data_IF_532842689370
#
_entry.id   IF_532842689370
#
_cell.length_a   1.000
_cell.length_b   1.000
_cell.length_c   1.000
_cell.angle_alpha   90.00
_cell.angle_beta   90.00
_cell.angle_gamma   90.00
#
_symmetry.space_group_name_H-M   'P 1'
#
loop_
_entity.id
_entity.type
_entity.pdbx_description
1 polymer ?
#
# COMPACT_ATOMS: atom_id res chain seq x y z
N UNK A 1 3.84 9.20 35.65
CA UNK A 1 2.76 7.89 34.72
C UNK A 1 1.51 8.76 35.49
N UNK A 2 0.91 8.47 36.34
CA UNK A 2 -0.32 8.90 36.53
C UNK A 2 -0.69 10.82 36.31
N UNK A 3 0.02 11.66 35.89
CA UNK A 3 -0.08 12.86 35.33
C UNK A 3 -0.30 13.20 33.96
N UNK A 4 0.65 12.11 33.24
CA UNK A 4 0.69 11.87 31.91
C UNK A 4 -0.78 11.46 31.70
N UNK A 5 -0.92 10.35 32.44
CA UNK A 5 -2.48 9.71 31.82
C UNK A 5 -4.01 10.75 31.89
N UNK A 6 -3.44 11.44 32.92
CA UNK A 6 -4.85 12.75 33.11
C UNK A 6 -4.53 13.27 31.98
N UNK A 7 -3.24 14.12 31.35
CA UNK A 7 -3.87 15.24 30.66
C UNK A 7 -3.86 14.61 29.54
N UNK A 8 -3.83 13.04 29.01
CA UNK A 8 -4.15 12.34 27.67
C UNK A 8 -5.50 12.38 27.75
N UNK A 9 -5.90 11.87 28.88
CA UNK A 9 -7.40 11.65 29.07
C UNK A 9 -8.42 13.10 28.95
N UNK A 10 -7.85 13.94 29.37
CA UNK A 10 -8.48 15.15 29.05
C UNK A 10 -8.42 15.92 27.54
N UNK A 11 -7.05 15.49 27.21
CA UNK A 11 -6.97 15.94 25.88
C UNK A 11 -7.98 15.12 24.76
N UNK A 12 -8.18 13.68 24.80
CA UNK A 12 -8.94 12.82 24.48
C UNK A 12 -10.55 13.73 24.54
N UNK A 13 -10.68 13.87 25.84
CA UNK A 13 -12.28 14.56 26.05
C UNK A 13 -12.56 15.37 25.35
N UNK A 14 -11.41 16.69 24.97
CA UNK A 14 -11.77 17.59 24.41
C UNK A 14 -11.71 17.86 23.28
N UNK A 15 -11.11 16.50 22.25
CA UNK A 15 -11.04 15.70 21.03
C UNK A 15 -12.56 15.59 20.75
N UNK A 16 -13.18 14.94 21.33
CA UNK A 16 -14.41 14.31 21.32
C UNK A 16 -15.66 15.33 21.78
N UNK A 17 -15.33 16.20 22.19
CA UNK A 17 -16.60 17.18 22.65
C UNK A 17 -16.46 18.51 21.80
N UNK A 18 -15.03 18.72 21.10
CA UNK A 18 -15.53 19.61 20.03
C UNK A 18 -16.11 19.21 19.42
N UNK A 19 -15.58 17.84 18.56
CA UNK A 19 -16.82 17.36 17.41
C UNK A 19 -17.82 16.99 18.16
N UNK A 20 -18.32 16.61 18.83
CA UNK A 20 -19.61 17.00 18.99
C UNK A 20 -19.95 18.22 19.22
N UNK A 21 -19.31 19.07 19.79
CA UNK A 21 -20.11 20.47 19.52
C UNK A 21 -20.30 20.83 17.73
N UNK A 22 -19.25 20.53 17.33
CA UNK A 22 -19.64 20.79 15.68
C UNK A 22 -20.65 20.13 15.41
N UNK A 23 -21.03 19.03 15.46
CA UNK A 23 -21.84 18.23 14.75
C UNK A 23 -23.44 18.70 15.50
N UNK A 24 -23.31 19.09 16.90
CA UNK A 24 -24.43 19.72 17.92
C UNK A 24 -24.66 21.25 17.09
N UNK A 25 -24.14 22.11 16.63
CA UNK A 25 -24.19 23.17 15.94
C UNK A 25 -24.87 23.10 14.67
N UNK A 26 -24.24 21.98 13.83
CA UNK A 26 -24.45 21.62 12.43
C UNK A 26 -26.33 21.22 12.28
N UNK A 27 -26.35 20.25 13.62
CA UNK A 27 -27.69 19.75 13.58
C UNK A 27 -28.24 21.05 13.98
N UNK A 28 -28.33 22.20 15.24
CA UNK A 28 -28.76 22.84 15.52
C UNK A 28 -29.23 23.78 14.02
N UNK A 29 -28.14 24.10 13.25
CA UNK A 29 -28.14 24.79 11.69
C UNK A 29 -29.12 24.19 11.16
N UNK A 30 -29.71 22.83 10.50
CA UNK A 30 -30.06 21.91 9.66
C UNK A 30 -31.51 21.92 9.85
N UNK A 31 -31.93 21.25 11.15
CA UNK A 31 -32.94 21.10 11.78
C UNK A 31 -33.62 22.71 13.15
N UNK A 32 -34.92 22.88 12.23
CA UNK A 32 -35.49 23.83 13.33
C UNK A 32 -35.96 22.79 14.52
N UNK A 33 -35.18 23.35 15.59
CA UNK A 33 -35.53 22.91 16.93
C UNK A 33 -36.21 23.88 17.76
N UNK A 34 -37.12 23.39 18.57
CA UNK A 34 -38.15 24.45 19.42
C UNK A 34 -37.31 26.00 19.92
N UNK A 35 -35.89 25.60 19.83
CA UNK A 35 -34.92 26.72 20.22
C UNK A 35 -35.09 27.83 19.63
N UNK A 36 -35.33 27.72 18.46
CA UNK A 36 -35.09 28.72 17.26
C UNK A 36 -36.13 29.72 17.05
N UNK A 37 -36.35 31.12 17.29
CA UNK A 37 -36.76 31.88 16.42
C UNK A 37 -36.55 32.00 15.38
N UNK A 38 -37.25 31.51 14.64
CA UNK A 38 -37.15 31.20 12.53
C UNK A 38 -36.72 32.56 11.92
N UNK A 39 -36.94 33.67 13.10
CA UNK A 39 -35.70 35.29 12.46
C UNK A 39 -34.26 35.10 12.77
N UNK A 40 -34.05 34.05 13.74
CA UNK A 40 -32.60 33.94 13.61
C UNK A 40 -31.90 33.33 12.59
N UNK A 41 -32.82 32.51 12.13
CA UNK A 41 -32.13 31.37 11.20
C UNK A 41 -32.43 32.35 9.28
N UNK A 42 -33.31 33.48 9.28
CA UNK A 42 -33.77 33.74 8.19
C UNK A 42 -32.82 35.07 8.42
N UNK A 43 -31.93 35.47 9.53
CA UNK A 43 -31.01 36.58 9.66
C UNK A 43 -29.50 35.67 9.16
N UNK A 44 -29.06 34.76 9.74
CA UNK A 44 -27.68 33.82 9.33
C UNK A 44 -27.67 33.62 7.84
N UNK A 45 -28.84 33.08 6.96
CA UNK A 45 -29.44 32.69 5.57
C UNK A 45 -28.78 34.45 4.99
N UNK A 46 -29.31 35.40 5.47
CA UNK A 46 -29.28 36.85 4.84
C UNK A 46 -28.15 37.22 4.46
N UNK A 47 -27.36 36.78 5.83
CA UNK A 47 -26.64 37.59 6.38
C UNK A 47 -24.84 36.63 5.42
N UNK A 48 -24.89 35.14 6.04
CA UNK A 48 -23.81 34.34 5.65
C UNK A 48 -23.98 33.72 4.01
N UNK A 49 -25.38 33.23 3.60
CA UNK A 49 -26.02 32.52 2.74
C UNK A 49 -25.05 31.35 2.99
N UNK A 50 -25.30 30.38 1.70
CA UNK A 50 -24.10 29.15 1.06
C UNK A 50 -22.65 29.32 2.06
N UNK A 51 -22.18 30.51 1.93
CA UNK A 51 -20.84 30.51 2.69
C UNK A 51 -20.74 30.10 4.40
N UNK A 52 -22.01 29.80 4.95
CA UNK A 52 -22.41 28.95 6.16
C UNK A 52 -21.45 27.91 5.93
N UNK A 53 -22.22 26.92 4.97
CA UNK A 53 -21.55 25.54 4.69
C UNK A 53 -20.18 25.41 4.51
N UNK A 54 -19.35 26.50 3.79
CA UNK A 54 -18.03 26.96 3.61
C UNK A 54 -17.43 27.12 5.19
N UNK A 55 -18.03 27.97 6.13
CA UNK A 55 -17.54 28.17 7.41
C UNK A 55 -17.59 26.61 7.90
N UNK A 56 -18.49 26.17 8.17
CA UNK A 56 -18.81 24.45 9.32
C UNK A 56 -17.95 24.04 8.04
N UNK A 57 -17.55 23.48 7.33
CA UNK A 57 -16.50 23.11 6.35
C UNK A 57 -14.71 23.25 6.82
N UNK A 58 -14.35 24.58 7.24
CA UNK A 58 -13.40 25.24 7.74
C UNK A 58 -13.20 24.84 9.19
N UNK A 59 -14.29 24.50 10.03
CA UNK A 59 -14.34 24.45 11.43
C UNK A 59 -13.77 22.58 11.53
N UNK A 60 -14.87 22.04 10.76
CA UNK A 60 -14.48 20.66 10.51
C UNK A 60 -12.91 20.64 10.27
N UNK A 61 -12.14 21.37 9.37
CA UNK A 61 -10.68 21.33 9.13
C UNK A 61 -10.16 21.33 10.11
N UNK A 62 -10.49 22.55 11.06
CA UNK A 62 -9.86 23.01 11.85
C UNK A 62 -9.88 21.68 13.38
N UNK A 63 -10.99 20.64 13.37
CA UNK A 63 -11.24 20.06 14.28
C UNK A 63 -10.11 18.64 13.57
N UNK A 64 -9.68 18.62 12.12
CA UNK A 64 -8.72 17.43 11.97
C UNK A 64 -7.08 17.60 12.28
N UNK A 65 -7.21 19.43 12.74
CA UNK A 65 -5.70 19.62 13.46
C UNK A 65 -5.43 18.91 14.81
N UNK A 66 -6.57 18.58 15.74
CA UNK A 66 -6.73 18.12 16.95
C UNK A 66 -5.84 16.84 16.87
N UNK A 67 -5.97 15.67 15.63
CA UNK A 67 -6.08 14.71 15.37
C UNK A 67 -4.15 14.65 15.14
N UNK A 68 -3.51 15.57 14.87
CA UNK A 68 -1.78 16.06 15.07
C UNK A 68 -1.27 15.51 16.04
N UNK A 69 -0.35 14.87 16.99
CA UNK A 69 0.37 14.43 18.09
C UNK A 69 1.46 15.65 18.07
N UNK A 70 2.51 15.65 17.51
CA UNK A 70 3.26 16.76 17.20
C UNK A 70 2.87 18.41 16.84
N UNK A 71 3.73 19.14 17.84
CA UNK A 71 3.44 20.80 17.42
C UNK A 71 3.64 20.73 16.21
N UNK A 72 4.97 20.22 15.59
CA UNK A 72 5.65 20.44 14.29
C UNK A 72 4.49 20.40 12.91
N UNK A 73 4.09 19.08 13.13
CA UNK A 73 2.87 18.62 11.95
C UNK A 73 1.79 19.77 12.59
N UNK A 74 1.17 19.78 13.64
CA UNK A 74 -0.09 21.29 13.55
C UNK A 74 0.28 22.20 13.02
N UNK A 75 1.54 23.21 13.10
CA UNK A 75 1.93 24.01 12.61
C UNK A 75 1.75 23.97 11.21
N UNK A 76 2.33 22.92 10.24
CA UNK A 76 2.29 22.55 9.11
C UNK A 76 0.95 22.32 8.60
N UNK A 77 0.15 21.91 9.00
CA UNK A 77 -1.13 21.55 8.69
C UNK A 77 -2.12 22.39 8.72
N UNK A 78 -1.63 23.69 9.86
CA UNK A 78 -2.33 25.13 9.94
C UNK A 78 -1.45 26.29 9.09
N UNK A 79 -0.63 26.10 8.97
CA UNK A 79 0.01 26.98 7.68
C UNK A 79 -0.62 26.20 5.80
N UNK A 80 -0.69 25.11 5.53
CA UNK A 80 -1.44 24.46 4.81
C UNK A 80 -3.18 24.88 4.60
N UNK A 81 -3.79 25.15 5.77
CA UNK A 81 -4.99 24.94 5.44
C UNK A 81 -5.57 26.82 5.37
N UNK A 82 -4.52 27.51 5.77
CA UNK A 82 -4.78 29.01 5.82
C UNK A 82 -4.05 29.37 4.59
N UNK A 83 -2.96 28.81 3.94
CA UNK A 83 -2.95 28.69 2.33
C UNK A 83 -4.17 28.46 1.79
N UNK A 84 -4.36 27.00 2.02
CA UNK A 84 -5.26 26.62 1.21
C UNK A 84 -7.10 27.64 0.81
N UNK A 85 -7.43 27.77 2.07
CA UNK A 85 -8.23 28.87 1.88
C UNK A 85 -8.17 30.19 1.18
N UNK A 86 -6.77 30.51 1.65
CA UNK A 86 -6.89 32.02 0.77
C UNK A 86 -6.26 31.61 -0.97
N UNK A 87 -6.30 30.31 -1.11
CA UNK A 87 -6.19 30.00 -2.64
C UNK A 87 -7.89 29.80 -3.05
N UNK A 88 -8.36 29.19 -2.54
CA UNK A 88 -9.49 28.89 -2.52
C UNK A 88 -10.44 29.99 -3.15
N UNK A 89 -10.39 31.12 -1.81
CA UNK A 89 -11.03 32.26 -1.57
C UNK A 89 -10.54 32.74 -3.11
N UNK A 90 -9.28 33.02 -3.13
CA UNK A 90 -8.95 33.81 -4.47
C UNK A 90 -9.75 33.00 -5.38
N UNK A 91 -9.48 32.00 -5.82
CA UNK A 91 -10.10 31.24 -7.00
C UNK A 91 -11.46 31.60 -7.20
N UNK A 92 -12.51 31.63 -6.16
CA UNK A 92 -13.79 32.12 -6.07
C UNK A 92 -14.12 33.35 -6.39
N UNK A 93 -13.49 34.67 -6.01
CA UNK A 93 -13.24 35.71 -5.97
C UNK A 93 -13.12 35.99 -7.95
N UNK A 94 -12.03 35.28 -8.39
CA UNK A 94 -11.59 35.10 -9.83
C UNK A 94 -13.04 34.44 -10.57
N UNK A 95 -13.75 33.60 -9.96
CA UNK A 95 -14.74 33.17 -11.11
C UNK A 95 -16.24 33.97 -10.52
N UNK A 96 -16.22 35.27 -9.95
CA UNK A 96 -17.17 35.75 -9.43
C UNK A 96 -16.43 36.96 -10.56
N UNK A 97 -15.40 37.86 -10.86
CA UNK A 97 -14.82 38.36 -11.50
C UNK A 97 -15.35 38.09 -13.08
N UNK A 98 -14.66 36.53 -13.39
CA UNK A 98 -14.88 36.01 -14.86
C UNK A 98 -16.57 35.73 -15.32
N UNK A 99 -17.34 35.92 -14.36
CA UNK A 99 -18.71 35.36 -14.94
C UNK A 99 -19.17 36.69 -14.56
N UNK A 100 -19.18 37.79 -13.84
CA UNK A 100 -19.56 38.80 -13.85
C UNK A 100 -19.31 39.92 -15.35
N UNK A 101 -18.57 39.77 -16.38
CA UNK A 101 -18.25 39.87 -17.16
C UNK A 101 -16.98 40.84 -17.28
N UNK A 102 -16.03 40.32 -16.71
CA UNK A 102 -15.00 41.74 -16.42
C UNK A 102 -13.95 41.14 -16.90
N UNK A 103 -13.86 42.04 -18.55
CA UNK A 103 -12.16 42.00 -19.14
C UNK A 103 -11.13 42.48 -18.53
N UNK A 104 -10.13 40.90 -18.19
CA UNK A 104 -9.22 41.11 -18.40
C UNK A 104 -8.08 41.68 -19.29
N UNK A 105 -8.55 42.70 -20.28
CA UNK A 105 -8.39 43.31 -21.53
C UNK A 105 -8.64 44.79 -20.98
N UNK A 106 -9.99 44.68 -20.43
CA UNK A 106 -10.39 46.39 -19.84
C UNK A 106 -10.20 46.82 -18.92
N UNK A 107 -9.16 47.38 -18.22
CA UNK A 107 -8.84 47.52 -16.82
C UNK A 107 -9.95 48.55 -15.98
N UNK A 108 -10.55 48.53 -16.24
CA UNK A 108 -11.69 50.04 -15.57
C UNK A 108 -12.69 48.92 -15.06
N UNK A 109 -13.12 49.06 -13.66
CA UNK A 109 -13.94 48.66 -13.25
C UNK A 109 -14.96 49.90 -13.17
N UNK A 110 -16.32 49.85 -14.18
CA UNK A 110 -17.40 50.78 -14.33
C UNK A 110 -18.07 50.04 -13.14
N UNK A 111 -18.80 51.33 -12.52
CA UNK A 111 -19.87 51.01 -11.63
C UNK A 111 -21.27 49.98 -11.84
N UNK A 112 -21.24 50.22 -12.98
CA UNK A 112 -22.21 48.86 -13.88
C UNK A 112 -22.16 47.63 -13.91
N UNK A 113 -20.42 47.46 -13.92
CA UNK A 113 -20.22 45.74 -13.72
C UNK A 113 -19.89 45.71 -12.08
N UNK A 114 -19.29 46.38 -11.18
CA UNK A 114 -19.31 46.09 -10.04
C UNK A 114 -20.94 45.49 -9.81
N UNK A 115 -22.06 46.75 -9.89
CA UNK A 115 -23.19 46.50 -9.77
C UNK A 115 -24.09 44.77 -10.01
N UNK A 116 -23.11 44.91 -11.39
CA UNK A 116 -23.87 43.22 -12.01
C UNK A 116 -23.07 42.17 -11.29
N UNK A 117 -21.73 42.40 -10.56
CA UNK A 117 -21.18 40.71 -9.97
C UNK A 117 -21.41 40.78 -8.51
N UNK A 118 -22.01 42.00 -7.98
CA UNK A 118 -22.77 42.16 -6.73
C UNK A 118 -24.42 41.33 -6.75
N UNK A 119 -24.71 41.99 -7.73
CA UNK A 119 -26.09 41.17 -7.86
C UNK A 119 -26.10 39.29 -8.07
N UNK A 120 -25.41 39.01 -9.32
CA UNK A 120 -24.92 37.77 -8.73
C UNK A 120 -24.33 37.37 -8.32
N UNK A 121 -23.63 37.72 -7.32
CA UNK A 121 -23.06 36.83 -5.93
C UNK A 121 -24.29 36.50 -4.66
N UNK A 122 -25.23 37.59 -4.85
CA UNK A 122 -26.39 37.73 -3.54
C UNK A 122 -27.45 36.80 -4.21
N UNK A 123 -27.56 37.01 -5.54
CA UNK A 123 -29.55 36.36 -5.96
C UNK A 123 -29.13 35.49 -6.40
N UNK A 124 -28.00 34.87 -7.47
CA UNK A 124 -27.92 33.62 -8.31
C UNK A 124 -26.87 32.96 -7.30
N UNK A 125 -25.90 33.15 -6.76
CA UNK A 125 -25.14 32.01 -6.05
C UNK A 125 -25.68 31.97 -4.43
N UNK A 126 -26.38 33.29 -4.11
CA UNK A 126 -26.98 33.36 -2.69
C UNK A 126 -25.65 32.95 -1.49
N UNK A 127 -24.48 33.89 -1.56
CA UNK A 127 -23.37 34.33 -0.80
C UNK A 127 -23.20 34.86 -0.14
N UNK A 128 -24.73 35.20 0.52
CA UNK A 128 -24.66 36.15 1.27
C UNK A 128 -24.15 37.38 1.53
N UNK A 129 -24.70 38.58 2.39
CA UNK A 129 -24.26 39.99 2.13
C UNK A 129 -22.86 40.35 2.22
N UNK A 130 -22.51 39.48 3.79
CA UNK A 130 -21.06 39.38 4.24
C UNK A 130 -19.93 39.18 3.10
N UNK A 131 -20.28 37.93 2.27
CA UNK A 131 -19.26 38.29 1.08
C UNK A 131 -19.80 39.19 -0.09
N UNK A 132 -20.76 39.21 -0.04
CA UNK A 132 -20.71 40.62 -1.60
C UNK A 132 -19.86 41.86 -1.20
N UNK A 133 -20.30 41.89 0.33
CA UNK A 133 -19.44 43.64 1.29
C UNK A 133 -17.75 43.45 1.02
N UNK A 134 -17.49 42.11 0.97
CA UNK A 134 -16.22 41.69 0.95
C UNK A 134 -15.67 42.19 -0.58
N UNK A 135 -16.59 41.48 -1.60
CA UNK A 135 -16.44 41.14 -2.82
C UNK A 135 -15.58 43.03 -3.18
N UNK A 136 -17.13 43.68 -2.64
CA UNK A 136 -17.30 45.47 -3.02
C UNK A 136 -15.84 45.93 -2.38
N UNK A 137 -15.37 45.72 -0.87
CA UNK A 137 -14.14 46.23 -0.40
C UNK A 137 -13.23 45.94 -1.78
N UNK A 138 -13.12 44.71 -2.08
CA UNK A 138 -11.70 43.86 -3.22
C UNK A 138 -12.20 45.09 -4.37
N UNK A 139 -13.60 45.38 -4.77
CA UNK A 139 -13.48 46.07 -6.21
C UNK A 139 -13.67 47.36 -6.04
N UNK A 140 -13.38 48.16 -4.72
CA UNK A 140 -13.17 48.68 -4.31
C UNK A 140 -11.86 49.71 -4.59
N UNK A 141 -10.99 49.03 -4.05
CA UNK A 141 -9.87 48.97 -3.47
C UNK A 141 -8.90 49.93 -4.65
N UNK A 142 -8.46 50.99 -4.39
CA UNK A 142 -7.80 52.29 -5.33
C UNK A 142 -6.62 51.80 -5.44
N UNK A 143 -5.96 50.53 -5.97
CA UNK A 143 -4.55 50.28 -6.34
C UNK A 143 -4.67 49.97 -7.76
N UNK A 144 -4.53 51.43 -8.25
CA UNK A 144 -4.26 51.43 -9.82
C UNK A 144 -2.90 50.51 -9.71
N UNK A 145 -2.36 49.70 -10.39
CA UNK A 145 -3.50 48.79 -11.52
C UNK A 145 -4.03 47.51 -11.00
N UNK A 146 -5.58 47.70 -10.82
CA UNK A 146 -6.42 46.50 -10.12
C UNK A 146 -5.72 45.06 -10.63
N UNK A 147 -5.02 45.47 -11.80
CA UNK A 147 -4.28 43.86 -12.57
C UNK A 147 -3.29 43.19 -11.67
N UNK A 148 -2.58 43.98 -10.53
CA UNK A 148 -1.28 43.66 -10.09
C UNK A 148 -2.09 42.29 -8.52
N UNK A 149 -3.25 42.78 -8.73
CA UNK A 149 -3.95 42.43 -7.46
C UNK A 149 -4.71 40.71 -8.21
N UNK A 150 -4.82 40.86 -8.98
CA UNK A 150 -5.50 39.64 -10.09
C UNK A 150 -4.45 38.85 -10.30
N UNK A 151 -3.15 39.18 -10.73
CA UNK A 151 -1.78 38.45 -11.09
C UNK A 151 -1.31 37.91 -9.94
N UNK A 152 -1.42 38.53 -8.45
CA UNK A 152 -0.61 38.36 -7.31
C UNK A 152 -1.27 37.30 -6.93
N UNK A 153 -3.35 37.16 -6.94
CA UNK A 153 -3.88 36.37 -6.71
C UNK A 153 -3.92 34.58 -7.32
N UNK A 154 -3.21 35.01 -8.59
CA UNK A 154 -3.67 33.92 -9.86
C UNK A 154 -1.73 33.35 -9.66
N UNK A 155 -0.43 33.92 -9.14
CA UNK A 155 0.63 33.29 -8.92
C UNK A 155 0.23 32.79 -7.05
N UNK A 156 -0.11 33.69 -6.66
CA UNK A 156 -0.27 32.72 -4.94
C UNK A 156 -0.76 31.52 -5.15
N UNK A 157 -1.95 31.20 -5.78
CA UNK A 157 -2.90 29.74 -6.04
C UNK A 157 -1.85 29.00 -7.04
N UNK A 158 -1.55 29.46 -7.54
CA UNK A 158 -0.61 28.60 -8.58
C UNK A 158 0.15 27.75 -7.71
N UNK A 159 1.50 28.85 -6.91
CA UNK A 159 2.42 28.39 -5.85
C UNK A 159 1.94 27.42 -4.66
N UNK A 160 0.58 27.86 -4.73
CA UNK A 160 0.03 26.86 -3.02
C UNK A 160 -0.31 25.58 -3.84
N UNK A 161 -0.85 25.58 -5.28
CA UNK A 161 -0.87 24.01 -6.02
C UNK A 161 0.13 23.39 -6.00
N UNK A 162 1.30 24.05 -5.99
CA UNK A 162 2.49 23.14 -6.19
C UNK A 162 2.99 22.70 -4.94
N UNK A 163 3.29 24.17 -4.02
CA UNK A 163 3.84 23.44 -2.52
C UNK A 163 2.41 22.48 -1.82
N UNK A 164 1.06 22.57 -1.83
CA UNK A 164 0.38 21.64 -1.24
C UNK A 164 -0.02 20.33 -1.66
N UNK A 165 -0.37 20.54 -3.11
CA UNK A 165 -0.49 19.32 -3.80
C UNK A 165 0.59 18.50 -4.34
N UNK A 166 1.30 19.00 -5.12
CA UNK A 166 2.35 18.05 -5.80
C UNK A 166 3.41 17.73 -4.83
N UNK A 167 3.93 18.24 -3.61
CA UNK A 167 4.92 17.35 -2.95
C UNK A 167 4.49 16.54 -2.06
N UNK A 168 3.06 16.39 -1.24
CA UNK A 168 2.40 15.46 -0.72
C UNK A 168 2.01 14.39 -1.93
N UNK A 169 1.35 14.30 -2.89
CA UNK A 169 0.98 13.59 -3.92
C UNK A 169 2.73 12.78 -4.53
N UNK A 170 3.70 13.65 -4.58
CA UNK A 170 5.56 12.59 -5.21
C UNK A 170 5.49 12.07 -4.10
N UNK A 171 5.33 12.26 -2.92
CA UNK A 171 5.80 11.78 -1.77
C UNK A 171 4.88 10.47 -1.91
N UNK A 172 3.82 10.09 -1.88
CA UNK A 172 2.77 9.39 -1.79
C UNK A 172 2.96 8.23 -3.13
N UNK A 173 3.27 8.63 -3.82
CA UNK A 173 2.99 7.87 -5.31
C UNK A 173 4.53 7.44 -5.23
N UNK A 174 5.40 7.62 -4.75
CA UNK A 174 6.63 7.33 -4.85
C UNK A 174 6.87 6.14 -3.75
N UNK A 175 6.59 6.50 -1.96
CA UNK A 175 6.20 5.47 -1.79
C UNK A 175 5.25 3.99 -2.50
N UNK A 176 4.26 4.59 -3.14
CA UNK A 176 3.28 3.44 -3.68
C UNK A 176 4.55 2.83 -4.72
N UNK A 177 5.03 3.47 -5.57
CA UNK A 177 6.41 2.42 -6.78
C UNK A 177 6.94 1.68 -5.71
N UNK A 178 7.85 2.37 -4.69
CA UNK A 178 8.32 1.38 -3.84
C UNK A 178 7.74 0.22 -3.32
N UNK A 179 6.85 0.18 -2.45
CA UNK A 179 5.97 -0.97 -1.85
C UNK A 179 5.73 -2.17 -3.40
N UNK A 180 4.85 -1.48 -4.29
CA UNK A 180 4.99 -2.50 -5.26
C UNK A 180 6.04 -2.98 -6.13
N UNK A 181 6.90 -3.01 -5.77
CA UNK A 181 8.36 -3.22 -6.00
C UNK A 181 9.05 -4.36 -5.27
N UNK A 182 9.11 -3.76 -4.03
CA UNK A 182 8.63 -5.09 -2.57
C UNK A 182 7.75 -6.48 -2.70
N UNK A 183 6.83 -6.03 -2.81
CA UNK A 183 5.81 -7.30 -3.17
C UNK A 183 6.15 -8.15 -4.46
N UNK A 184 6.56 -7.44 -5.45
CA UNK A 184 7.11 -8.22 -6.70
C UNK A 184 7.99 -8.97 -6.03
N UNK A 185 9.32 -8.50 -5.52
CA UNK A 185 10.15 -9.41 -4.89
C UNK A 185 9.94 -10.31 -4.08
N UNK A 186 8.91 -9.85 -2.89
CA UNK A 186 8.59 -10.95 -1.97
C UNK A 186 7.96 -12.13 -2.70
N UNK A 187 7.24 -11.47 -3.32
CA UNK A 187 6.85 -12.92 -4.54
C UNK A 187 7.72 -13.99 -5.33
N UNK A 188 8.57 -13.14 -5.82
CA UNK A 188 9.84 -13.68 -6.32
C UNK A 188 10.36 -14.76 -4.99
N UNK A 189 11.00 -13.89 -4.32
CA UNK A 189 11.47 -14.89 -3.22
C UNK A 189 10.66 -16.17 -3.00
N UNK A 190 9.73 -15.89 -2.36
CA UNK A 190 8.56 -16.72 -2.03
C UNK A 190 8.41 -17.90 -2.92
N UNK A 191 8.05 -17.66 -4.52
CA UNK A 191 8.79 -18.52 -5.48
C UNK A 191 10.13 -19.59 -5.62
N UNK A 192 10.53 -18.79 -5.48
CA UNK A 192 12.16 -19.48 -5.41
C UNK A 192 12.30 -20.50 -4.56
N UNK A 193 11.88 -19.91 -3.05
CA UNK A 193 11.60 -20.55 -2.03
C UNK A 193 11.04 -22.43 -1.65
N UNK A 194 9.71 -21.85 -2.77
CA UNK A 194 8.61 -22.74 -2.97
C UNK A 194 9.43 -24.15 -3.89
N UNK A 195 9.84 -23.58 -4.74
CA UNK A 195 10.88 -24.38 -5.93
C UNK A 195 11.78 -24.93 -5.20
N UNK A 196 12.29 -24.72 -3.99
CA UNK A 196 13.68 -25.61 -3.80
C UNK A 196 13.04 -26.52 -2.25
N UNK A 197 11.50 -26.11 -1.64
CA UNK A 197 10.61 -26.82 -1.11
C UNK A 197 10.35 -28.42 -1.39
N UNK A 198 9.66 -27.88 -3.32
CA UNK A 198 9.58 -29.13 -3.61
C UNK A 198 10.66 -30.05 -4.78
N UNK A 199 11.91 -29.55 -4.97
CA UNK A 199 12.88 -30.73 -5.23
C UNK A 199 13.74 -30.88 -3.86
N UNK A 200 13.59 -30.21 -3.03
CA UNK A 200 14.30 -30.88 -1.24
C UNK A 200 12.85 -32.15 -1.14
N UNK A 201 12.05 -32.03 -1.13
CA UNK A 201 10.84 -33.15 -0.93
C UNK A 201 11.04 -34.12 -1.96
N UNK A 202 11.30 -33.87 -3.29
CA UNK A 202 11.37 -34.70 -4.01
C UNK A 202 12.55 -35.89 -3.69
N UNK A 203 13.84 -34.77 -3.46
CA UNK A 203 15.18 -35.77 -3.32
C UNK A 203 15.14 -36.67 -2.25
N UNK A 204 14.25 -36.06 -0.79
CA UNK A 204 13.90 -36.83 0.22
C UNK A 204 13.17 -38.53 0.09
N UNK A 205 12.72 -38.28 -0.98
CA UNK A 205 11.02 -39.17 -1.44
C UNK A 205 12.16 -40.05 -2.62
N UNK A 206 13.22 -39.87 -3.06
CA UNK A 206 14.19 -40.60 -3.94
C UNK A 206 15.11 -41.68 -2.57
N UNK A 207 15.54 -40.74 -2.05
CA UNK A 207 16.36 -41.17 -0.44
C UNK A 207 15.82 -42.40 0.34
N UNK A 208 14.27 -42.04 0.59
CA UNK A 208 13.70 -43.34 1.47
C UNK A 208 13.11 -44.54 0.52
N UNK A 209 12.96 -43.91 -1.19
CA UNK A 209 13.10 -44.77 -2.15
C UNK A 209 14.30 -45.66 -1.88
N UNK A 210 15.04 -45.59 -2.04
CA UNK A 210 16.45 -46.24 -2.36
C UNK A 210 16.62 -46.83 -1.11
N UNK A 211 16.69 -46.46 -0.03
CA UNK A 211 16.62 -47.23 1.85
C UNK A 211 15.86 -47.98 1.48
N UNK A 212 14.82 -47.89 0.90
CA UNK A 212 13.37 -49.35 1.14
C UNK A 212 13.68 -50.23 0.88
N UNK A 213 14.73 -49.92 -0.51
CA UNK A 213 14.99 -50.93 -1.82
C UNK A 213 16.44 -51.91 -1.53
N UNK A 214 17.61 -51.40 -0.43
CA UNK A 214 18.28 -51.86 0.24
C UNK A 214 18.11 -52.72 0.91
N UNK A 215 16.88 -51.69 1.88
CA UNK A 215 16.47 -53.17 3.36
C UNK A 215 15.51 -54.58 2.52
N UNK A 216 14.61 -54.49 1.70
CA UNK A 216 14.81 -55.42 0.59
C UNK A 216 15.44 -56.37 -0.08
N UNK A 217 16.27 -55.92 -0.42
CA UNK A 217 17.93 -56.56 -0.92
C UNK A 217 18.37 -57.23 0.17
N UNK A 218 18.27 -56.57 1.65
CA UNK A 218 19.44 -57.14 2.73
C UNK A 218 18.88 -58.39 3.14
N UNK A 219 16.92 -58.02 3.54
CA UNK A 219 16.18 -59.50 4.05
C UNK A 219 16.00 -60.74 2.59
N UNK A 220 16.10 -60.47 1.25
CA UNK A 220 16.29 -61.44 0.80
C UNK A 220 17.66 -61.92 0.55
N UNK A 221 18.68 -61.70 0.64
CA UNK A 221 19.89 -61.79 1.00
C UNK A 221 20.20 -62.72 1.93
N UNK A 222 19.42 -62.55 2.56
CA UNK A 222 19.38 -63.22 4.14
C UNK A 222 18.66 -64.49 4.03
N UNK A 223 17.36 -64.29 3.73
CA UNK A 223 16.37 -65.31 2.81
C UNK A 223 17.29 -66.20 2.03
N UNK A 224 17.67 -66.12 1.09
CA UNK A 224 18.54 -66.39 0.26
C UNK A 224 19.80 -67.59 0.99
N UNK A 225 20.13 -66.76 1.58
CA UNK A 225 21.61 -67.51 2.90
C UNK A 225 20.48 -68.68 3.46
N UNK A 226 19.83 -68.26 4.31
CA UNK A 226 18.73 -69.39 5.09
C UNK A 226 18.10 -70.30 4.03
N UNK A 227 17.68 -69.97 3.13
CA UNK A 227 17.19 -70.99 2.14
C UNK A 227 18.38 -72.19 1.85
N UNK A 228 19.39 -71.18 1.54
CA UNK A 228 20.95 -72.58 1.44
C UNK A 228 21.16 -72.76 1.92
N UNK A 229 20.72 -72.57 3.28
CA UNK A 229 21.74 -73.41 4.73
C UNK A 229 20.03 -74.62 4.77
N UNK A 230 19.37 -74.68 4.61
CA UNK A 230 18.29 -75.60 4.57
C UNK A 230 18.27 -76.74 3.74
N UNK A 231 18.64 -76.33 2.68
CA UNK A 231 18.70 -76.92 1.06
C UNK A 231 20.29 -77.67 0.97
N UNK A 232 20.84 -77.17 2.18
CA UNK A 232 22.24 -77.81 2.28
C UNK A 232 21.96 -78.68 3.83
N UNK A 233 21.18 -78.34 4.27
CA UNK A 233 20.87 -79.73 5.58
C UNK A 233 19.89 -80.81 4.52
N UNK A 234 19.07 -80.57 3.94
CA UNK A 234 18.58 -81.41 3.23
C UNK A 234 19.42 -82.63 2.39
N UNK A 235 20.40 -81.89 1.64
CA UNK A 235 21.19 -82.80 1.30
C UNK A 235 22.13 -83.25 1.83
N UNK A 236 23.06 -82.50 3.18
CA UNK A 236 23.36 -83.42 3.76
C UNK A 236 22.69 -85.01 4.67
N UNK A 237 21.33 -84.68 4.30
CA UNK A 237 20.34 -85.78 5.27
C UNK A 237 20.26 -87.18 4.02
N UNK A 238 20.67 -86.56 2.66
CA UNK A 238 20.43 -87.59 1.68
C UNK A 238 21.65 -88.26 1.54
N UNK A 239 23.10 -87.86 1.83
CA UNK A 239 24.51 -88.22 1.50
C UNK A 239 24.43 -89.43 2.76
N UNK A 240 23.89 -90.26 3.12
CA UNK A 240 23.80 -91.48 4.04
C UNK A 240 23.42 -92.53 3.51
N UNK A 241 23.19 -92.36 1.95
CA UNK A 241 23.22 -93.96 1.32
C UNK A 241 23.74 -93.58 0.05
N UNK A 242 24.83 -94.45 -0.25
CA UNK A 242 25.35 -94.70 -1.85
C UNK A 242 26.32 -94.15 -2.26
N UNK A 243 27.69 -94.84 -1.28
CA UNK A 243 29.22 -94.63 -2.05
C UNK A 243 29.02 -94.81 -3.88
N UNK A 244 29.66 -94.09 -4.76
CA UNK A 244 30.33 -94.48 -5.75
C UNK A 244 31.21 -93.13 -6.22
N UNK A 245 32.46 -93.44 -6.61
CA UNK A 245 33.10 -92.18 -7.35
C UNK A 245 33.22 -91.61 -8.92
N UNK A 246 32.63 -90.70 -8.83
CA UNK A 246 33.65 -90.10 -10.20
C UNK A 246 34.13 -88.75 -9.97
N UNK A 247 35.31 -88.49 -10.89
CA UNK A 247 35.91 -87.29 -10.98
C UNK A 247 35.24 -86.57 -12.03
N UNK A 248 34.63 -85.26 -11.70
CA UNK A 248 34.94 -84.45 -12.65
C UNK A 248 35.68 -82.75 -12.30
N UNK A 249 36.05 -82.36 -13.03
CA UNK A 249 36.54 -80.74 -13.18
C UNK A 249 35.82 -79.73 -13.43
N UNK A 250 35.15 -78.78 -12.66
CA UNK A 250 34.76 -77.74 -13.43
C UNK A 250 35.42 -76.86 -13.08
N UNK A 251 35.41 -75.42 -13.94
CA UNK A 251 36.67 -74.09 -14.35
C UNK A 251 35.52 -73.17 -13.15
N UNK A 252 36.57 -72.39 -12.73
CA UNK A 252 36.51 -70.86 -12.29
C UNK A 252 35.83 -70.48 -13.30
N UNK A 253 34.64 -69.72 -13.30
CA UNK A 253 34.46 -68.77 -14.05
C UNK A 253 34.50 -66.87 -13.32
N UNK A 254 35.05 -66.68 -13.97
CA UNK A 254 35.85 -65.84 -13.96
C UNK A 254 35.05 -64.51 -15.05
N UNK A 255 34.43 -64.93 -15.27
CA UNK A 255 33.21 -63.13 -16.49
C UNK A 255 32.44 -62.55 -15.08
N UNK A 256 32.39 -62.39 -14.01
CA UNK A 256 31.24 -61.79 -13.52
C UNK A 256 31.69 -60.88 -12.89
N UNK A 257 33.12 -60.87 -12.19
CA UNK A 257 33.70 -59.23 -12.13
C UNK A 257 34.30 -58.60 -13.23
N UNK A 258 34.58 -58.61 -14.60
CA UNK A 258 34.55 -57.30 -15.72
C UNK A 258 33.63 -56.68 -15.53
N UNK A 259 32.30 -57.06 -15.11
CA UNK A 259 31.30 -56.61 -15.81
C UNK A 259 30.85 -55.72 -15.26
N UNK A 260 31.31 -55.53 -13.54
CA UNK A 260 30.92 -55.28 -12.51
C UNK A 260 31.69 -53.44 -12.50
N UNK A 261 32.86 -53.83 -13.11
CA UNK A 261 34.21 -52.97 -13.07
C UNK A 261 33.42 -51.89 -14.26
N UNK A 262 33.50 -52.33 -15.30
CA UNK A 262 32.97 -51.55 -17.09
C UNK A 262 31.03 -50.62 -16.28
N UNK A 263 30.80 -51.17 -15.66
CA UNK A 263 29.42 -50.79 -14.98
C UNK A 263 30.23 -49.52 -14.63
N UNK A 264 30.98 -49.52 -13.61
CA UNK A 264 31.43 -48.36 -12.55
C UNK A 264 32.41 -47.41 -13.05
N UNK A 265 32.93 -47.69 -14.21
CA UNK A 265 33.91 -46.47 -14.56
C UNK A 265 33.08 -45.94 -15.74
N UNK A 266 32.06 -46.85 -16.29
CA UNK A 266 31.43 -45.73 -17.01
C UNK A 266 30.14 -45.15 -16.28
N UNK A 267 29.64 -44.82 -15.03
CA UNK A 267 28.93 -44.38 -13.90
C UNK A 267 30.36 -43.42 -13.56
N UNK A 268 31.33 -43.38 -13.32
CA UNK A 268 32.31 -42.56 -13.24
C UNK A 268 32.41 -41.06 -14.11
N UNK A 269 32.56 -41.68 -15.33
CA UNK A 269 33.01 -41.25 -16.65
C UNK A 269 31.44 -40.11 -16.63
N UNK A 270 30.39 -40.54 -16.55
CA UNK A 270 29.05 -39.89 -17.22
C UNK A 270 29.41 -38.28 -15.86
N UNK A 271 29.34 -38.88 -14.58
CA UNK A 271 29.08 -37.84 -13.10
C UNK A 271 30.51 -36.83 -14.00
N UNK A 272 31.58 -36.90 -14.02
CA UNK A 272 32.75 -35.92 -14.17
C UNK A 272 32.31 -35.33 -15.61
N UNK A 273 32.03 -36.24 -16.63
CA UNK A 273 31.43 -34.82 -17.74
C UNK A 273 30.34 -33.91 -17.28
N UNK A 274 29.44 -34.18 -16.58
CA UNK A 274 28.25 -33.51 -16.06
C UNK A 274 28.91 -32.57 -14.95
N UNK A 275 29.53 -32.56 -14.38
CA UNK A 275 30.02 -32.09 -13.49
C UNK A 275 31.20 -30.38 -14.18
N UNK A 276 31.45 -31.11 -15.34
CA UNK A 276 32.68 -29.92 -16.16
C UNK A 276 31.78 -29.09 -17.09
N UNK A 277 30.64 -29.76 -17.36
CA UNK A 277 29.36 -28.96 -18.11
C UNK A 277 28.52 -27.72 -16.94
N UNK A 278 28.72 -28.13 -16.21
CA UNK A 278 28.13 -26.85 -14.89
C UNK A 278 29.38 -26.02 -14.50
N UNK A 279 30.60 -26.18 -14.49
CA UNK A 279 31.07 -25.33 -14.77
C UNK A 279 31.29 -24.33 -15.18
N UNK A 280 31.36 -24.56 -16.52
CA UNK A 280 31.32 -23.97 -17.99
C UNK A 280 30.33 -23.26 -18.58
N UNK A 281 29.32 -22.93 -17.52
CA UNK A 281 28.48 -22.46 -17.08
C UNK A 281 28.06 -20.73 -16.09
N UNK A 282 29.20 -20.74 -15.88
CA UNK A 282 29.14 -19.67 -14.91
C UNK A 282 30.04 -18.48 -15.46
#
# INVERSE_FOLDING_TARGET
MKKYVEEFMRFLKLRYLYIIALLFLVVIYLFPTTFHTQEQKEWLDIYFGNFIYLAFFVLFLYGVRMWYETIAEKIVFEIRLYFGLFSFFASLALFFLWNGGLSFQSLEVTQATRDGILTEMIYEFHTGLIAAYAMYLLLNWNIYPFYYCIYAMLVGAILFFFLVVYKPLKKRYSHWKQVKRERIERERAERAIQEQIKIKKALEKEEARKVAQFEQRKIELIQERARGFEMGQLMSSVDLDDEEEEQEEFESNSENTEVMEEEKEEQEFQVDIFAEELENKK
#
